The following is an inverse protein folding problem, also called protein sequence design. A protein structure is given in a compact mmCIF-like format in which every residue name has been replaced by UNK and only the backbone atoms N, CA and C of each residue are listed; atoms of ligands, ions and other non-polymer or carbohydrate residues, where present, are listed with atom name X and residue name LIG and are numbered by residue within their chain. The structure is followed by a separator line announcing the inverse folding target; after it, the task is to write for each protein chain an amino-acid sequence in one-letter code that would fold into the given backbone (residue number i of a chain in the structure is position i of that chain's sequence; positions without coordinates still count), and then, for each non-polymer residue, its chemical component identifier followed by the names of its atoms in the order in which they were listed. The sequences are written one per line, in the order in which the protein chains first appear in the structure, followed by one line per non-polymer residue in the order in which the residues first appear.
data_IF_423009866755
#
_entry.id   IF_423009866755
#
_cell.length_a   1.000
_cell.length_b   1.000
_cell.length_c   1.000
_cell.angle_alpha   90.00
_cell.angle_beta   90.00
_cell.angle_gamma   90.00
#
_symmetry.space_group_name_H-M   'P 1'
#
loop_
_entity.id
_entity.type
_entity.pdbx_description
1 polymer ?
#
# COMPACT_ATOMS: atom_id res chain seq x y z
N UNK A 1 3.73 -8.68 4.53
CA UNK A 1 2.76 -7.84 2.94
C UNK A 1 1.62 -7.97 3.20
N UNK A 2 0.88 -6.42 2.66
CA UNK A 2 -0.14 -6.22 2.47
C UNK A 2 -1.03 -7.09 1.17
N UNK A 3 -2.51 -7.66 1.94
CA UNK A 3 -2.80 -8.30 0.25
C UNK A 3 -4.18 -7.64 0.21
N UNK A 4 -4.34 -7.04 -0.73
CA UNK A 4 -5.32 -6.13 -1.12
C UNK A 4 -6.57 -7.40 -1.38
N UNK A 5 -7.82 -7.04 -0.79
CA UNK A 5 -8.97 -7.63 -1.20
C UNK A 5 -10.12 -7.25 -2.60
N UNK A 6 -11.14 -7.14 -2.38
CA UNK A 6 -11.72 -6.43 -3.68
C UNK A 6 -12.21 -4.74 -3.41
N UNK A 7 -10.77 -4.45 -4.33
CA UNK A 7 -10.49 -2.69 -4.67
C UNK A 7 -10.67 -2.40 -6.02
N UNK A 8 -11.56 -1.65 -6.36
CA UNK A 8 -11.55 -1.34 -7.59
C UNK A 8 -10.91 0.49 -7.96
N UNK A 9 -10.35 0.68 -8.70
CA UNK A 9 -9.65 2.14 -8.88
C UNK A 9 -10.36 2.25 -10.46
N UNK A 10 -10.75 3.33 -10.40
CA UNK A 10 -11.56 4.00 -11.80
C UNK A 10 -10.26 4.92 -12.49
N UNK A 11 -9.76 5.26 -13.58
CA UNK A 11 -8.75 5.52 -14.41
C UNK A 11 -8.71 6.75 -13.89
N UNK A 12 -7.38 7.44 -13.92
CA UNK A 12 -6.91 8.35 -13.16
C UNK A 12 -7.60 8.54 -11.33
N UNK A 13 -7.98 7.46 -11.21
CA UNK A 13 -8.10 7.63 -9.62
C UNK A 13 -6.59 6.85 -8.42
N UNK A 14 -6.95 7.62 -6.98
CA UNK A 14 -6.22 6.77 -6.32
C UNK A 14 -6.67 6.03 -5.30
N UNK A 15 -6.41 5.05 -4.71
CA UNK A 15 -6.45 4.17 -3.06
C UNK A 15 -4.91 4.31 -2.64
N UNK A 16 -5.43 4.28 -0.85
CA UNK A 16 -4.27 4.35 -0.57
C UNK A 16 -4.43 4.17 0.84
N UNK A 17 -3.09 3.08 1.09
CA UNK A 17 -3.21 2.06 2.10
C UNK A 17 -2.20 2.88 3.34
N UNK A 18 -3.23 2.78 4.67
CA UNK A 18 -2.23 3.37 6.07
C UNK A 18 -2.04 2.46 6.42
N UNK A 19 -0.72 2.27 7.08
CA UNK A 19 -0.37 1.69 8.26
C UNK A 19 -0.64 1.35 9.60
N UNK A 20 -1.56 2.56 10.11
CA UNK A 20 -2.45 2.60 11.10
C UNK A 20 -3.54 1.95 10.91
N UNK A 21 -4.59 1.91 11.99
CA UNK A 21 -6.49 1.55 12.14
C UNK A 21 -6.95 2.37 11.66
N UNK A 22 -8.61 2.55 10.69
CA UNK A 22 -8.81 2.92 10.37
C UNK A 22 -10.43 2.36 9.94
N UNK A 23 -11.50 3.01 9.83
CA UNK A 23 -12.38 2.39 8.96
C UNK A 23 -12.33 2.36 7.37
N UNK A 24 -12.13 1.06 7.10
CA UNK A 24 -11.87 1.09 5.26
C UNK A 24 -13.51 1.85 4.94
N UNK A 25 -12.59 2.54 3.48
CA UNK A 25 -13.75 2.48 2.58
C UNK A 25 -13.08 2.19 1.14
N UNK A 26 -13.88 2.38 0.36
CA UNK A 26 -13.78 2.23 -1.51
C UNK A 26 -12.31 2.18 -1.77
N UNK A 27 -11.25 3.20 -1.42
CA UNK A 27 -10.22 3.63 -1.43
C UNK A 27 -9.47 3.83 -0.63
N UNK A 28 -9.71 3.81 1.05
CA UNK A 28 -8.72 3.54 1.83
C UNK A 28 -8.76 2.56 2.32
N UNK A 29 -8.06 2.34 2.86
CA UNK A 29 -7.30 0.74 3.31
C UNK A 29 -6.45 1.14 4.51
N UNK A 30 -6.43 0.25 5.29
CA UNK A 30 -6.10 -0.10 6.61
C UNK A 30 -5.16 -1.55 7.14
N UNK A 31 -3.81 -1.58 7.31
CA UNK A 31 -3.43 -2.05 7.76
C UNK A 31 -3.34 -3.29 9.47
N UNK A 32 -3.92 -2.05 10.09
CA UNK A 32 -4.82 -2.31 11.16
C UNK A 32 -2.94 -2.39 12.19
N UNK A 33 -1.90 -1.72 11.92
CA UNK A 33 -0.63 -1.97 12.93
C UNK A 33 -0.14 -0.92 13.64
N UNK A 34 0.09 -1.85 14.73
CA UNK A 34 0.31 -0.79 15.91
C UNK A 34 1.64 0.02 16.00
N UNK A 35 2.60 -0.10 14.88
CA UNK A 35 3.81 0.95 14.90
C UNK A 35 3.48 0.99 13.08
N UNK A 36 4.48 2.01 12.84
CA UNK A 36 4.93 2.45 11.63
C UNK A 36 6.06 1.39 10.94
N UNK A 37 5.64 1.09 9.68
CA UNK A 37 6.71 0.26 8.90
C UNK A 37 7.61 1.05 8.33
N UNK A 38 7.78 2.00 8.11
CA UNK A 38 8.16 2.71 6.43
C UNK A 38 9.07 3.83 7.13
N UNK A 39 10.00 3.63 7.28
CA UNK A 39 11.50 4.71 7.16
C UNK A 39 11.43 5.85 6.23
N UNK A 40 11.47 6.88 6.24
CA UNK A 40 11.72 8.20 5.54
C UNK A 40 12.72 7.98 4.54
N UNK A 41 14.02 7.96 5.06
CA UNK A 41 15.33 7.48 4.38
C UNK A 41 15.99 6.80 3.46
N UNK A 42 15.23 5.30 3.88
CA UNK A 42 16.15 4.28 3.23
C UNK A 42 14.67 3.01 2.67
N UNK A 43 14.06 3.20 3.11
CA UNK A 43 12.96 2.03 3.20
C UNK A 43 12.30 2.09 1.00
N UNK A 44 11.55 0.47 0.92
CA UNK A 44 11.23 0.81 -0.31
C UNK A 44 9.56 -0.40 -0.31
N UNK A 45 8.52 0.57 -1.09
CA UNK A 45 7.35 -0.44 -1.31
C UNK A 45 7.12 -0.71 -2.71
N UNK A 46 7.39 -2.16 -2.92
CA UNK A 46 6.97 -3.10 -3.75
C UNK A 46 5.68 -3.38 -4.14
N UNK A 47 4.94 -3.27 -5.28
CA UNK A 47 3.39 -3.40 -5.54
C UNK A 47 3.82 -4.58 -6.58
N UNK A 48 2.96 -5.44 -6.19
CA UNK A 48 3.01 -7.46 -6.82
C UNK A 48 1.54 -7.40 -7.64
N UNK A 49 1.91 -8.27 -8.65
CA UNK A 49 0.33 -8.60 -9.37
C UNK A 49 -0.18 -9.80 -8.77
N UNK A 50 -1.05 -9.97 -8.55
CA UNK A 50 -1.50 -11.78 -8.09
C UNK A 50 -0.72 -13.03 -8.22
N UNK A 51 0.23 -12.76 -9.69
CA UNK A 51 0.90 -14.18 -9.52
C UNK A 51 2.47 -13.60 -9.02
N UNK A 52 2.55 -12.60 -7.87
CA UNK A 52 3.51 -12.47 -7.33
C UNK A 52 4.87 -11.53 -7.69
N UNK A 53 4.64 -10.82 -8.94
CA UNK A 53 5.61 -10.10 -9.77
C UNK A 53 5.57 -8.52 -9.56
N UNK A 54 6.56 -8.13 -9.24
CA UNK A 54 6.59 -6.76 -9.34
C UNK A 54 6.36 -5.65 -10.66
N UNK A 55 4.88 -4.92 -10.16
CA UNK A 55 4.83 -4.19 -11.17
C UNK A 55 5.38 -2.72 -10.79
N UNK A 56 5.50 -2.37 -9.54
CA UNK A 56 6.02 -1.15 -9.40
C UNK A 56 6.81 -0.82 -8.32
N UNK A 57 8.02 -0.46 -7.87
CA UNK A 57 9.14 -0.34 -6.80
C UNK A 57 8.89 1.09 -6.55
N UNK A 58 8.89 1.61 -5.36
CA UNK A 58 9.23 3.36 -5.23
C UNK A 58 10.23 3.01 -3.99
N UNK A 59 11.13 3.70 -3.64
CA UNK A 59 12.26 4.17 -2.52
C UNK A 59 12.38 5.48 -2.34
N UNK A 60 12.17 5.06 -0.92
CA UNK A 60 13.03 7.06 -0.50
C UNK A 60 14.46 6.57 0.11
N UNK A 61 15.15 7.80 0.13
CA UNK A 61 16.55 7.77 0.14
C UNK A 61 17.01 8.15 -1.35
N UNK A 62 18.73 8.44 -0.71
CA UNK A 62 18.96 9.07 -2.54
C UNK A 62 18.83 7.93 -3.63
#
# INVERSE_FOLDING_TARGET
VYTFGDVAIPAGDRATLYIGSGTPTSTRLYWNLSSPLLGNDADAVTLRDPEGKAVAVYRWGP
#
